data_IF_814333652953
#
_entry.id   IF_814333652953
#
_cell.length_a   1.000
_cell.length_b   1.000
_cell.length_c   1.000
_cell.angle_alpha   90.00
_cell.angle_beta   90.00
_cell.angle_gamma   90.00
#
_symmetry.space_group_name_H-M   'P 1'
#
loop_
_entity.id
_entity.type
_entity.pdbx_description
1 polymer ?
#
# COMPACT_ATOMS: atom_id res chain seq x y z
N UNK A 1 -8.89 -24.79 -26.45
CA UNK A 1 -9.86 -23.61 -25.95
C UNK A 1 -8.79 -22.73 -25.57
N UNK A 2 -9.04 -21.08 -25.99
CA UNK A 2 -7.75 -20.42 -25.60
C UNK A 2 -8.49 -19.34 -24.43
N UNK A 3 -7.54 -19.64 -23.75
CA UNK A 3 -7.42 -19.17 -22.26
C UNK A 3 -7.72 -17.74 -22.34
N UNK A 4 -9.11 -17.51 -21.76
CA UNK A 4 -9.70 -16.28 -22.17
C UNK A 4 -8.18 -15.38 -21.22
N UNK A 5 -7.65 -14.26 -22.16
CA UNK A 5 -6.95 -13.03 -21.84
C UNK A 5 -7.40 -12.38 -20.66
N UNK A 6 -7.25 -12.29 -19.05
CA UNK A 6 -7.44 -11.53 -18.33
C UNK A 6 -7.32 -10.15 -18.50
N UNK A 7 -7.87 -9.57 -18.92
CA UNK A 7 -7.50 -7.88 -19.09
C UNK A 7 -7.22 -7.80 -18.09
N UNK A 8 -5.96 -7.37 -17.04
CA UNK A 8 -5.59 -6.74 -16.46
C UNK A 8 -5.26 -5.56 -16.23
N UNK A 9 -6.03 -4.74 -15.99
CA UNK A 9 -5.97 -3.62 -15.71
C UNK A 9 -5.03 -2.28 -15.23
N UNK A 10 -3.55 -3.15 -15.37
CA UNK A 10 -2.24 -2.77 -14.78
C UNK A 10 -1.86 -1.51 -14.92
N UNK A 11 -1.84 -0.53 -14.64
CA UNK A 11 -1.26 0.72 -14.68
C UNK A 11 0.40 0.98 -15.02
N UNK A 12 0.65 1.09 -16.31
CA UNK A 12 2.05 0.90 -16.76
C UNK A 12 2.03 2.35 -17.53
N UNK A 13 3.67 2.56 -17.96
CA UNK A 13 4.05 3.68 -18.82
C UNK A 13 3.58 5.05 -18.02
N UNK A 14 2.82 5.71 -19.51
CA UNK A 14 2.18 7.25 -18.90
C UNK A 14 0.60 7.39 -17.84
N UNK A 15 0.35 6.19 -17.73
CA UNK A 15 -0.79 5.73 -16.84
C UNK A 15 -0.72 5.60 -15.87
N UNK A 16 0.53 5.06 -15.35
CA UNK A 16 1.44 4.75 -14.08
C UNK A 16 1.76 6.32 -13.56
N UNK A 17 2.79 6.76 -14.12
CA UNK A 17 3.41 7.83 -14.15
C UNK A 17 1.98 9.68 -13.55
N UNK A 18 0.84 9.26 -14.65
CA UNK A 18 -0.42 10.27 -14.27
C UNK A 18 -0.88 10.09 -12.85
N UNK A 19 -0.86 8.62 -12.77
CA UNK A 19 -1.47 8.05 -11.25
C UNK A 19 -0.77 8.62 -9.79
N UNK A 20 0.70 7.99 -10.28
CA UNK A 20 1.75 8.71 -9.42
C UNK A 20 1.83 10.10 -9.13
N UNK A 21 1.71 10.92 -10.29
CA UNK A 21 1.17 12.25 -9.88
C UNK A 21 0.14 13.08 -9.61
N UNK A 22 -1.06 11.64 -9.64
CA UNK A 22 -2.01 12.20 -9.32
C UNK A 22 -1.92 12.51 -7.53
N UNK A 23 -1.56 11.19 -7.18
CA UNK A 23 -1.33 10.62 -5.86
C UNK A 23 -0.09 11.97 -4.67
N UNK A 24 0.96 11.97 -5.83
CA UNK A 24 1.44 12.88 -5.06
C UNK A 24 1.12 14.77 -4.65
N UNK A 25 0.38 14.86 -5.67
CA UNK A 25 -0.18 16.18 -5.69
C UNK A 25 -1.07 16.07 -4.29
N UNK A 26 -1.91 14.95 -4.26
CA UNK A 26 -3.06 14.77 -3.20
C UNK A 26 -2.23 15.07 -1.50
N UNK A 27 -1.26 14.27 -1.88
CA UNK A 27 -0.13 14.52 -0.47
C UNK A 27 0.21 15.85 -0.27
N UNK A 28 0.66 16.40 -1.26
CA UNK A 28 1.52 17.82 -1.36
C UNK A 28 -0.12 18.34 -0.51
N UNK A 29 -0.98 18.71 -1.55
CA UNK A 29 -2.22 19.42 -1.10
C UNK A 29 -2.44 19.18 0.31
N UNK A 30 -2.97 18.13 0.97
CA UNK A 30 -3.26 18.20 2.26
C UNK A 30 -2.35 17.38 3.34
N UNK A 31 -1.11 17.79 3.14
CA UNK A 31 0.37 17.28 4.35
C UNK A 31 0.24 17.95 5.49
N UNK A 32 -0.62 19.15 5.70
CA UNK A 32 -1.12 20.22 7.15
C UNK A 32 -2.32 18.58 8.36
N UNK A 33 -2.26 17.79 7.48
CA UNK A 33 -3.57 16.47 7.95
C UNK A 33 -2.29 15.47 8.36
N UNK A 34 -1.62 15.09 7.32
CA UNK A 34 -0.85 13.70 7.93
C UNK A 34 0.61 14.10 8.20
N UNK A 35 1.28 14.98 7.92
CA UNK A 35 2.36 15.21 8.03
C UNK A 35 3.01 15.52 9.68
N UNK A 36 2.21 16.51 10.68
CA UNK A 36 2.11 16.54 11.92
C UNK A 36 2.80 15.41 12.96
N UNK A 37 4.03 14.96 13.23
CA UNK A 37 4.48 13.79 14.27
C UNK A 37 2.99 13.74 15.26
N UNK A 38 3.12 12.52 15.11
CA UNK A 38 1.93 11.54 16.64
C UNK A 38 2.88 11.78 17.49
N UNK A 39 2.02 12.11 18.83
CA UNK A 39 2.34 12.14 19.75
C UNK A 39 3.20 13.36 20.55
N UNK A 40 3.58 14.25 19.44
CA UNK A 40 4.56 15.58 20.04
C UNK A 40 4.10 16.77 19.82
N UNK A 41 2.25 16.63 20.17
CA UNK A 41 1.46 17.36 20.22
C UNK A 41 0.90 17.64 21.39
N UNK A 42 0.15 18.30 22.25
CA UNK A 42 -1.49 17.71 23.03
C UNK A 42 -2.69 18.21 22.31
N UNK A 43 -2.10 18.76 21.37
CA UNK A 43 -3.33 19.73 20.20
C UNK A 43 -2.71 19.27 19.11
N UNK A 44 -3.40 18.50 17.91
CA UNK A 44 -2.73 18.50 16.57
C UNK A 44 -2.88 19.85 16.04
N UNK A 45 -2.25 20.15 15.04
CA UNK A 45 -1.82 21.56 14.72
C UNK A 45 -3.12 22.30 13.67
N UNK A 46 -3.71 20.69 13.40
CA UNK A 46 -4.78 20.98 12.18
C UNK A 46 -6.28 21.36 13.28
N UNK A 47 -6.13 20.87 14.11
CA UNK A 47 -7.61 20.94 14.92
C UNK A 47 -8.40 22.44 15.10
N UNK A 48 -7.26 23.37 15.42
CA UNK A 48 -7.88 25.18 15.03
C UNK A 48 -8.77 24.83 13.65
N UNK A 49 -8.18 24.74 12.58
CA UNK A 49 -8.63 24.89 11.45
C UNK A 49 -9.66 24.16 10.95
N UNK A 50 -9.63 22.78 11.91
CA UNK A 50 -10.85 22.06 11.49
C UNK A 50 -11.58 21.24 12.76
N UNK A 51 -11.85 21.96 13.38
CA UNK A 51 -12.51 22.12 14.82
C UNK A 51 -13.87 21.14 14.47
N UNK A 52 -14.67 21.62 13.41
CA UNK A 52 -15.73 19.75 13.51
C UNK A 52 -15.14 18.62 12.85
N UNK A 53 -14.11 18.52 12.33
CA UNK A 53 -13.03 17.08 12.13
C UNK A 53 -13.09 16.55 13.42
N UNK A 54 -12.56 17.69 14.09
CA UNK A 54 -11.74 17.02 15.88
C UNK A 54 -12.78 17.03 17.06
N UNK A 55 -14.04 17.31 16.90
CA UNK A 55 -15.10 17.01 17.41
C UNK A 55 -15.61 15.52 17.02
N UNK A 56 -15.91 15.49 15.90
CA UNK A 56 -16.38 14.12 15.49
C UNK A 56 -15.58 12.86 15.35
N UNK A 57 -13.90 12.83 15.80
CA UNK A 57 -13.11 11.94 15.31
C UNK A 57 -13.17 12.02 17.19
N UNK A 58 -12.81 12.87 18.15
CA UNK A 58 -13.17 12.66 19.90
C UNK A 58 -14.71 11.82 20.11
N UNK A 59 -15.79 12.00 19.40
CA UNK A 59 -16.95 11.63 19.39
C UNK A 59 -17.24 10.20 18.93
N UNK A 60 -16.30 9.45 18.27
CA UNK A 60 -16.36 8.62 18.08
C UNK A 60 -15.96 7.02 18.71
N UNK A 61 -16.79 5.89 18.77
CA UNK A 61 -16.67 4.53 19.72
C UNK A 61 -15.19 3.78 19.18
N UNK A 62 -14.46 2.92 19.85
CA UNK A 62 -13.24 2.28 19.11
C UNK A 62 -14.19 1.28 17.98
N UNK A 63 -15.06 0.71 17.81
CA UNK A 63 -15.58 0.18 17.04
C UNK A 63 -16.18 0.53 15.64
N UNK A 64 -16.13 2.21 15.99
CA UNK A 64 -16.33 3.08 15.03
C UNK A 64 -15.47 3.46 14.31
N UNK A 65 -14.04 3.51 14.86
CA UNK A 65 -12.81 3.50 14.42
C UNK A 65 -11.64 2.61 13.57
N UNK A 66 -12.12 1.03 14.27
CA UNK A 66 -11.87 -0.12 13.61
C UNK A 66 -12.51 0.00 12.45
N UNK A 67 -13.86 -0.25 12.23
CA UNK A 67 -14.83 -0.23 11.22
C UNK A 67 -14.13 0.74 10.02
N UNK A 68 -13.92 2.10 10.54
CA UNK A 68 -13.37 3.17 9.39
C UNK A 68 -11.87 2.58 8.96
N UNK A 69 -11.04 2.00 9.92
CA UNK A 69 -9.73 2.01 9.63
C UNK A 69 -9.69 0.78 8.18
N UNK A 70 -10.72 -0.22 8.35
CA UNK A 70 -10.16 -1.19 7.32
C UNK A 70 -11.52 -0.92 5.87
N UNK A 71 -12.05 0.26 6.31
CA UNK A 71 -12.79 0.57 5.44
C UNK A 71 -12.92 2.28 5.14
N UNK A 72 -11.73 3.14 4.75
CA UNK A 72 -11.98 4.46 4.82
C UNK A 72 -12.83 5.21 3.63
N UNK A 73 -13.34 4.66 3.18
CA UNK A 73 -14.17 5.36 1.92
C UNK A 73 -15.54 5.29 2.67
N UNK A 74 -15.53 4.35 3.88
CA UNK A 74 -17.66 4.21 4.28
C UNK A 74 -17.02 5.23 5.32
N UNK A 75 -15.78 6.23 5.44
CA UNK A 75 -15.89 7.50 6.87
C UNK A 75 -16.59 8.22 6.68
N UNK A 76 -17.71 8.17 7.49
CA UNK A 76 -18.75 9.12 7.68
C UNK A 76 -18.32 10.58 8.01
N UNK A 77 -17.32 10.73 8.10
CA UNK A 77 -16.39 12.42 8.22
C UNK A 77 -17.14 13.59 7.93
N UNK A 78 -17.31 14.87 8.77
CA UNK A 78 -17.69 16.07 7.85
C UNK A 78 -17.03 16.25 6.88
N UNK A 79 -17.81 17.02 5.93
CA UNK A 79 -17.37 17.25 4.59
C UNK A 79 -16.10 18.48 4.49
N UNK A 80 -15.02 18.77 4.05
CA UNK A 80 -14.76 17.92 2.61
C UNK A 80 -13.98 16.51 3.31
N UNK A 81 -13.74 15.66 4.73
CA UNK A 81 -12.81 14.45 4.58
C UNK A 81 -13.39 13.72 4.50
N UNK A 82 -15.22 13.39 4.32
CA UNK A 82 -15.62 12.05 3.32
C UNK A 82 -14.97 12.00 2.09
N UNK A 83 -15.17 13.04 1.90
CA UNK A 83 -14.85 13.23 0.27
C UNK A 83 -13.46 12.98 0.12
N UNK A 84 -12.51 13.04 0.74
CA UNK A 84 -11.20 13.36 0.79
C UNK A 84 -10.72 11.91 0.80
N UNK A 85 -11.57 11.04 1.96
CA UNK A 85 -11.35 9.91 2.31
C UNK A 85 -11.33 8.99 1.03
N UNK A 86 -12.37 9.11 0.49
CA UNK A 86 -12.99 8.12 -0.90
C UNK A 86 -12.13 8.46 -2.13
N UNK A 87 -11.90 10.07 -2.39
CA UNK A 87 -10.69 9.80 -3.40
C UNK A 87 -9.24 9.44 -2.86
N UNK A 88 -8.72 9.59 -1.64
CA UNK A 88 -7.51 8.61 -1.06
C UNK A 88 -7.69 7.43 -2.10
N UNK A 89 -8.97 6.67 -1.32
CA UNK A 89 -8.88 4.98 -1.75
C UNK A 89 -8.88 4.90 -3.20
N UNK A 90 -9.68 6.03 -3.66
CA UNK A 90 -9.39 5.71 -5.27
C UNK A 90 -8.42 5.89 -6.23
N UNK A 91 -7.52 6.74 -5.23
CA UNK A 91 -6.29 7.03 -5.65
C UNK A 91 -5.17 6.26 -5.51
N UNK A 92 -5.25 5.26 -4.48
CA UNK A 92 -4.27 4.54 -3.69
C UNK A 92 -4.81 2.91 -4.64
N UNK A 93 -5.63 2.91 -5.23
CA UNK A 93 -6.53 1.48 -5.76
C UNK A 93 -5.32 1.30 -7.09
N UNK A 94 -4.36 0.74 -6.91
CA UNK A 94 -3.54 0.10 -7.75
C UNK A 94 -3.69 -1.55 -8.08
N UNK A 95 -4.23 -2.11 -9.41
CA UNK A 95 -4.22 -3.27 -9.52
C UNK A 95 -2.95 -4.33 -9.17
N UNK A 96 -3.30 -5.54 -9.35
CA UNK A 96 -2.57 -6.29 -8.60
C UNK A 96 -2.04 -6.43 -9.68
N UNK A 97 -0.36 -6.65 -10.10
CA UNK A 97 0.10 -7.60 -10.60
C UNK A 97 -0.25 -9.03 -11.12
N UNK A 98 -0.45 -9.68 -12.12
CA UNK A 98 -0.64 -11.37 -11.60
C UNK A 98 0.36 -11.80 -11.32
N UNK A 99 0.25 -12.99 -10.78
CA UNK A 99 0.64 -13.74 -9.87
C UNK A 99 1.24 -15.12 -10.66
N UNK A 100 2.62 -15.42 -10.85
CA UNK A 100 2.97 -16.66 -11.29
C UNK A 100 3.54 -17.43 -10.24
N UNK A 101 3.77 -18.92 -10.92
CA UNK A 101 4.17 -19.96 -9.65
C UNK A 101 5.55 -20.11 -9.60
N UNK A 102 5.79 -19.78 -8.16
CA UNK A 102 7.39 -19.21 -7.85
C UNK A 102 7.87 -21.15 -7.89
N UNK A 103 8.96 -21.43 -8.05
CA UNK A 103 9.85 -22.42 -8.10
C UNK A 103 9.81 -23.06 -6.44
N UNK A 104 9.51 -24.39 -6.45
CA UNK A 104 9.17 -24.78 -4.56
C UNK A 104 10.54 -24.54 -4.11
N UNK A 105 10.41 -24.01 -2.98
CA UNK A 105 11.46 -23.30 -2.00
C UNK A 105 11.80 -24.66 -1.24
N UNK A 106 13.50 -24.67 -1.71
CA UNK A 106 14.11 -25.32 -0.78
C UNK A 106 13.88 -25.40 0.44
N UNK A 107 13.59 -26.11 1.10
CA UNK A 107 13.62 -26.43 2.68
C UNK A 107 13.87 -25.89 3.87
N UNK A 108 15.17 -24.89 3.39
CA UNK A 108 16.21 -23.86 4.35
C UNK A 108 15.71 -22.47 4.01
N UNK A 109 14.86 -21.88 3.18
CA UNK A 109 15.30 -20.03 2.67
C UNK A 109 14.41 -19.74 3.92
N UNK A 110 13.18 -20.35 4.73
CA UNK A 110 12.55 -19.88 5.29
C UNK A 110 12.60 -20.33 6.70
N UNK A 111 13.52 -20.39 6.74
CA UNK A 111 14.42 -20.75 8.32
C UNK A 111 14.17 -19.76 9.11
N UNK A 112 13.92 -19.56 10.33
CA UNK A 112 14.24 -18.52 11.33
C UNK A 112 13.03 -16.70 10.46
N UNK A 113 12.94 -17.36 9.18
CA UNK A 113 11.19 -16.81 8.70
C UNK A 113 10.47 -16.13 9.40
N UNK A 114 9.76 -15.29 10.01
CA UNK A 114 8.42 -15.00 10.93
C UNK A 114 7.30 -16.22 9.58
N UNK A 115 6.18 -16.65 9.89
CA UNK A 115 5.52 -17.18 8.17
C UNK A 115 4.95 -15.66 7.81
N UNK A 116 4.46 -14.75 8.57
CA UNK A 116 3.64 -13.83 7.81
C UNK A 116 4.99 -13.46 6.62
N UNK A 117 5.89 -12.69 7.37
CA UNK A 117 6.93 -12.55 7.05
C UNK A 117 6.99 -13.06 5.49
N UNK A 118 7.47 -14.17 5.79
CA UNK A 118 7.86 -14.93 4.46
C UNK A 118 6.52 -15.21 3.37
N UNK A 119 5.70 -15.18 3.59
CA UNK A 119 4.23 -15.37 2.95
C UNK A 119 4.10 -13.51 2.05
N UNK A 120 4.57 -12.60 2.60
CA UNK A 120 5.01 -11.40 2.13
C UNK A 120 5.84 -11.40 0.91
N UNK A 121 7.26 -12.09 1.32
CA UNK A 121 8.06 -12.50 0.19
C UNK A 121 7.80 -13.28 -0.92
N UNK A 122 6.98 -14.07 -0.81
CA UNK A 122 6.38 -15.09 -1.68
C UNK A 122 5.46 -14.21 -2.90
N UNK A 123 4.51 -13.39 -1.71
CA UNK A 123 3.47 -12.78 -2.83
C UNK A 123 4.30 -11.74 -3.36
N UNK A 124 5.25 -11.18 -2.99
CA UNK A 124 6.07 -10.19 -3.73
C UNK A 124 6.69 -10.52 -4.82
N UNK A 125 7.67 -11.73 -4.90
CA UNK A 125 8.42 -12.63 -5.48
C UNK A 125 7.57 -12.98 -6.67
N UNK A 126 6.42 -13.51 -6.61
CA UNK A 126 5.37 -13.83 -7.50
C UNK A 126 4.62 -13.17 -8.37
N UNK A 127 4.68 -11.91 -8.47
CA UNK A 127 4.65 -10.84 -8.99
C UNK A 127 5.44 -9.96 -9.74
N UNK A 128 6.53 -10.50 -9.93
CA UNK A 128 7.83 -10.03 -10.76
C UNK A 128 7.80 -10.57 -11.77
N UNK A 129 7.71 -9.67 -12.96
CA UNK A 129 7.90 -9.99 -14.47
C UNK A 129 9.12 -9.40 -15.17
N UNK A 130 10.00 -10.17 -15.34
CA UNK A 130 10.96 -9.31 -16.06
C UNK A 130 10.45 -10.06 -18.08
N UNK A 131 11.16 -8.49 -18.91
CA UNK A 131 10.92 -8.77 -20.15
C UNK A 131 12.36 -10.67 -20.81
N UNK A 132 13.76 -10.41 -19.64
CA UNK A 132 14.57 -11.44 -19.89
C UNK A 132 15.01 -11.28 -18.32
N UNK A 133 15.62 -12.77 -17.73
CA UNK A 133 16.16 -12.93 -16.66
C UNK A 133 16.80 -12.38 -16.80
N UNK A 134 16.91 -11.44 -15.37
CA UNK A 134 17.74 -10.85 -14.66
C UNK A 134 19.31 -11.79 -14.40
N UNK A 135 20.56 -11.14 -14.62
CA UNK A 135 21.68 -11.66 -14.46
C UNK A 135 22.54 -11.76 -13.02
N UNK A 136 21.69 -10.73 -12.71
CA UNK A 136 22.53 -10.08 -11.60
C UNK A 136 21.11 -9.13 -10.40
N UNK A 137 20.94 -9.10 -9.37
CA UNK A 137 20.00 -8.82 -8.22
C UNK A 137 20.90 -7.52 -7.28
N UNK A 138 20.03 -6.56 -7.09
CA UNK A 138 20.36 -5.80 -6.25
C UNK A 138 19.16 -5.36 -4.91
N UNK A 139 19.28 -6.37 -4.24
CA UNK A 139 18.67 -5.83 -3.22
C UNK A 139 18.39 -4.73 -2.21
N UNK A 140 18.13 -3.56 -2.58
CA UNK A 140 18.40 -2.44 -1.09
C UNK A 140 17.72 -2.69 -0.08
N UNK A 141 18.32 -2.41 1.32
CA UNK A 141 17.82 -2.52 2.24
C UNK A 141 17.05 -3.60 2.76
N UNK A 142 17.97 -4.65 2.27
CA UNK A 142 17.91 -6.10 1.72
C UNK A 142 17.33 -6.98 3.76
N UNK A 143 18.08 -5.90 4.57
CA UNK A 143 17.77 -6.86 5.87
C UNK A 143 18.79 -8.03 5.63
N UNK A 144 18.05 -9.57 5.98
CA UNK A 144 18.32 -10.19 6.03
C UNK A 144 18.68 -11.28 4.90
N UNK A 145 18.25 -10.54 3.73
CA UNK A 145 18.25 -11.05 2.52
C UNK A 145 17.43 -11.77 2.37
N UNK A 146 16.00 -12.05 2.75
CA UNK A 146 15.63 -13.33 2.07
C UNK A 146 14.91 -13.22 1.02
N UNK A 147 14.46 -12.35 0.43
CA UNK A 147 13.82 -11.62 -1.08
C UNK A 147 14.85 -12.35 -1.56
N UNK A 148 15.85 -11.31 -1.77
CA UNK A 148 16.80 -11.87 -2.45
C UNK A 148 17.56 -13.22 -2.92
N UNK A 149 17.82 -14.06 -1.78
CA UNK A 149 18.07 -15.57 -1.63
C UNK A 149 16.76 -15.95 -2.14
N UNK A 150 15.60 -15.80 -2.20
CA UNK A 150 14.71 -16.52 -3.18
C UNK A 150 14.44 -15.82 -4.62
N UNK A 151 14.56 -14.85 -5.08
CA UNK A 151 14.78 -14.48 -6.45
C UNK A 151 16.23 -14.87 -7.07
N UNK A 152 17.15 -14.80 -6.72
CA UNK A 152 18.30 -15.95 -7.30
C UNK A 152 18.49 -17.53 -7.34
N UNK A 153 17.20 -17.70 -6.93
CA UNK A 153 17.02 -18.79 -7.53
C UNK A 153 15.83 -19.14 -8.04
N UNK A 154 15.10 -18.74 -8.47
CA UNK A 154 14.13 -18.76 -9.18
C UNK A 154 14.45 -18.75 -10.61
#
# INVERSE_FOLDING_TARGET
MPAKAVDSHVLTGEALLARFMALDSFLTEHQALWKPRPFTHLQLPWETSHPALAAWLRGRSLEDAEHAHNQPALLNAPEPFASLAKLSVALADVDELPAHALAKAGHRLNVDVPGRKWQQIEAFASRLQFAEAPQQWLDWCAGKGHLGRLLARD
#
